data_IF_427283761104
#
_entry.id   IF_427283761104
#
_cell.length_a   1.000
_cell.length_b   1.000
_cell.length_c   1.000
_cell.angle_alpha   90.00
_cell.angle_beta   90.00
_cell.angle_gamma   90.00
#
_symmetry.space_group_name_H-M   'P 1'
#
loop_
_entity.id
_entity.type
_entity.pdbx_description
1 polymer ?
#
# COMPACT_ATOMS: atom_id res chain seq x y z
N UNK A 1 8.70 -0.45 -12.68
CA UNK A 1 9.12 0.77 -13.37
C UNK A 1 7.69 0.74 -14.38
N UNK A 2 7.63 0.43 -15.37
CA UNK A 2 6.84 1.04 -16.38
C UNK A 2 5.28 0.96 -16.06
N UNK A 3 4.58 -0.12 -15.09
CA UNK A 3 3.42 -0.22 -14.14
C UNK A 3 2.93 0.81 -13.29
N UNK A 4 4.53 1.03 -12.48
CA UNK A 4 4.31 2.33 -11.87
C UNK A 4 3.66 4.38 -12.36
N UNK A 5 4.96 4.16 -13.66
CA UNK A 5 4.39 5.14 -14.27
C UNK A 5 3.36 5.07 -14.53
N UNK A 6 2.78 4.20 -15.61
CA UNK A 6 1.13 3.91 -15.79
C UNK A 6 0.29 3.87 -15.46
N UNK A 7 0.48 3.88 -13.44
CA UNK A 7 -0.46 4.32 -12.23
C UNK A 7 -0.55 5.64 -12.35
N UNK A 8 0.85 6.08 -12.37
CA UNK A 8 0.85 7.50 -11.52
C UNK A 8 -0.02 8.77 -12.42
N UNK A 9 0.65 8.48 -13.86
CA UNK A 9 -0.10 8.57 -15.36
C UNK A 9 -2.04 8.60 -14.94
N UNK A 10 -2.22 7.51 -14.77
CA UNK A 10 -3.59 6.96 -14.87
C UNK A 10 -4.03 7.75 -13.27
N UNK A 11 -3.46 7.64 -12.20
CA UNK A 11 -4.40 8.79 -11.19
C UNK A 11 -3.61 10.10 -11.30
N UNK A 12 -3.00 11.11 -12.21
CA UNK A 12 -2.20 11.88 -11.97
C UNK A 12 -2.87 13.05 -11.18
N UNK A 13 -4.26 13.33 -11.37
CA UNK A 13 -5.13 14.36 -10.65
C UNK A 13 -5.30 14.06 -9.22
N UNK A 14 -5.57 12.97 -8.72
CA UNK A 14 -5.57 12.16 -7.48
C UNK A 14 -3.92 12.55 -6.54
N UNK A 15 -3.33 12.08 -7.44
CA UNK A 15 -2.35 12.15 -6.82
C UNK A 15 -1.23 13.51 -6.65
N UNK A 16 -1.30 14.28 -7.51
CA UNK A 16 -1.35 16.29 -7.47
C UNK A 16 -2.14 16.49 -6.10
N UNK A 17 -3.30 15.98 -6.10
CA UNK A 17 -4.14 16.53 -5.30
C UNK A 17 -4.02 16.31 -3.85
N UNK A 18 -3.73 15.29 -3.94
CA UNK A 18 -2.85 14.24 -2.79
C UNK A 18 -1.32 15.40 -1.80
N UNK A 19 -0.58 15.42 -2.97
CA UNK A 19 0.70 16.22 -2.66
C UNK A 19 0.50 17.48 -2.42
N UNK A 20 -0.86 18.15 -2.97
CA UNK A 20 -0.79 19.42 -2.67
C UNK A 20 -1.56 19.63 -1.16
N UNK A 21 -2.11 18.68 -0.50
CA UNK A 21 -2.55 18.65 0.74
C UNK A 21 -1.77 18.20 1.78
N UNK A 22 -0.91 16.99 1.63
CA UNK A 22 -0.26 16.46 2.05
C UNK A 22 1.56 17.52 2.56
N UNK A 23 2.09 17.36 1.53
CA UNK A 23 2.98 18.62 1.55
C UNK A 23 3.37 19.60 0.75
N UNK A 24 2.68 20.61 0.41
CA UNK A 24 2.25 21.82 -0.49
C UNK A 24 3.69 22.36 -0.64
N UNK A 25 4.90 22.32 0.11
CA UNK A 25 5.98 22.87 -0.67
C UNK A 25 6.60 22.05 -1.34
N UNK A 26 6.69 20.65 -1.17
CA UNK A 26 6.62 19.74 -2.41
C UNK A 26 6.31 20.14 -3.89
N UNK A 27 4.91 20.21 -3.50
CA UNK A 27 4.25 20.59 -4.60
C UNK A 27 4.78 21.92 -5.16
N UNK A 28 4.79 22.81 -4.86
CA UNK A 28 5.23 24.23 -5.80
C UNK A 28 6.23 24.08 -5.74
N UNK A 29 7.50 23.61 -4.96
CA UNK A 29 8.16 23.26 -5.95
C UNK A 29 8.44 22.54 -7.67
N UNK A 30 7.69 21.65 -7.21
CA UNK A 30 7.91 20.21 -8.57
C UNK A 30 7.09 21.40 -9.40
N UNK A 31 5.87 22.12 -9.63
CA UNK A 31 5.60 23.15 -10.22
C UNK A 31 6.19 23.88 -11.09
N UNK A 32 7.04 24.48 -10.19
CA UNK A 32 7.96 25.38 -10.92
C UNK A 32 9.07 24.43 -12.23
N UNK A 33 9.47 23.48 -11.96
CA UNK A 33 10.22 22.18 -12.66
C UNK A 33 9.22 22.06 -14.15
N UNK A 34 8.01 21.66 -14.30
CA UNK A 34 7.08 21.65 -14.92
C UNK A 34 6.45 22.47 -16.05
N UNK A 35 6.64 23.63 -15.05
CA UNK A 35 5.94 24.69 -15.81
C UNK A 35 6.45 25.36 -16.98
N UNK A 36 6.68 25.09 -18.00
CA UNK A 36 6.83 25.65 -19.04
C UNK A 36 7.66 24.67 -20.25
N UNK A 37 7.52 23.48 -19.55
CA UNK A 37 8.24 22.70 -20.35
C UNK A 37 7.18 21.47 -21.60
N UNK A 38 7.93 21.08 -22.49
CA UNK A 38 7.43 20.77 -23.73
C UNK A 38 6.82 19.11 -22.93
N UNK A 39 7.64 18.34 -21.99
CA UNK A 39 7.54 17.18 -21.63
C UNK A 39 6.89 17.49 -20.27
N UNK A 40 5.73 18.43 -19.93
CA UNK A 40 5.20 18.70 -18.45
C UNK A 40 4.90 17.55 -17.80
N UNK A 41 4.30 16.66 -18.70
CA UNK A 41 3.31 15.62 -18.02
C UNK A 41 4.05 14.29 -17.71
N UNK A 42 5.40 13.80 -18.50
CA UNK A 42 6.88 12.96 -18.44
C UNK A 42 7.68 13.61 -17.02
N UNK A 43 7.60 15.12 -17.09
CA UNK A 43 8.31 15.55 -16.10
C UNK A 43 7.22 15.14 -14.53
N UNK A 44 6.25 15.74 -14.83
CA UNK A 44 5.17 15.63 -13.46
C UNK A 44 5.26 14.36 -12.88
N UNK A 45 5.38 13.36 -13.92
CA UNK A 45 5.34 11.41 -13.30
C UNK A 45 6.37 10.97 -12.80
N UNK A 46 7.57 12.04 -13.62
CA UNK A 46 8.60 11.31 -12.82
C UNK A 46 8.52 11.90 -11.10
N UNK A 47 8.67 13.36 -11.63
CA UNK A 47 8.61 13.74 -9.93
C UNK A 47 7.83 13.61 -8.63
N UNK A 48 6.62 13.38 -9.78
CA UNK A 48 5.67 12.34 -8.67
C UNK A 48 5.64 10.63 -7.93
N UNK A 49 6.38 10.18 -8.29
CA UNK A 49 6.99 9.10 -8.42
C UNK A 49 8.16 8.96 -7.53
N UNK A 50 9.17 10.97 -7.68
CA UNK A 50 10.07 10.83 -6.71
C UNK A 50 9.57 11.08 -5.15
N UNK A 51 8.35 11.09 -4.91
CA UNK A 51 7.63 11.85 -3.81
C UNK A 51 7.80 10.72 -2.43
N UNK A 52 8.04 10.56 -1.60
CA UNK A 52 7.86 9.69 -0.25
C UNK A 52 6.40 9.46 -0.17
N UNK A 53 5.94 10.36 -0.15
CA UNK A 53 3.99 10.14 0.34
C UNK A 53 2.98 9.59 -0.82
N UNK A 54 3.39 9.92 -2.02
CA UNK A 54 2.83 9.44 -3.39
C UNK A 54 2.92 7.68 -3.44
N UNK A 55 4.25 7.12 -2.95
CA UNK A 55 4.65 5.92 -2.98
C UNK A 55 3.66 5.23 -1.84
N UNK A 56 3.71 5.70 -0.79
CA UNK A 56 3.35 5.65 0.37
C UNK A 56 1.61 5.12 0.00
N UNK A 57 0.64 6.26 -0.40
CA UNK A 57 -0.33 6.10 -1.01
C UNK A 57 -0.55 4.81 -2.01
N UNK A 58 0.20 5.16 -3.05
CA UNK A 58 0.30 3.72 -4.06
C UNK A 58 0.23 2.23 -3.61
N UNK A 59 1.01 2.38 -2.23
CA UNK A 59 1.54 1.19 -1.63
C UNK A 59 0.03 0.90 -0.92
N UNK A 60 -0.70 2.07 -0.12
CA UNK A 60 -1.68 1.55 0.69
C UNK A 60 -2.59 1.06 -0.54
N UNK A 61 -3.28 1.84 -1.78
CA UNK A 61 -3.93 1.26 -3.12
C UNK A 61 -3.89 -0.08 -3.18
N UNK A 62 -2.41 -0.57 -3.31
CA UNK A 62 -2.23 -2.05 -3.80
C UNK A 62 -2.68 -2.85 -2.78
N UNK A 63 -2.15 -2.61 -1.55
CA UNK A 63 -2.42 -3.94 -0.55
C UNK A 63 -4.34 -4.06 -0.71
N UNK A 64 -5.10 -2.72 -0.60
CA UNK A 64 -6.44 -2.77 -0.98
C UNK A 64 -6.76 -3.62 -2.44
N UNK A 65 -6.75 -3.14 -3.29
CA UNK A 65 -6.89 -3.30 -4.05
C UNK A 65 -6.38 -4.97 -4.26
N UNK A 66 -5.67 -5.62 -3.55
CA UNK A 66 -5.32 -7.18 -3.49
C UNK A 66 -6.03 -7.96 -2.40
N UNK A 67 -7.29 -7.14 -2.13
CA UNK A 67 -8.10 -8.00 -1.05
C UNK A 67 -7.43 -7.92 0.67
N UNK A 68 -6.37 -6.90 0.71
CA UNK A 68 -6.02 -6.72 2.17
C UNK A 68 -6.59 -5.06 2.79
N UNK A 69 -8.00 -4.95 2.20
CA UNK A 69 -8.68 -3.83 3.15
C UNK A 69 -9.18 -3.93 4.26
N UNK A 70 -9.27 -2.67 5.19
CA UNK A 70 -10.02 -2.77 6.14
C UNK A 70 -10.89 -3.57 6.46
N UNK A 71 -11.33 -4.56 7.46
CA UNK A 71 -12.84 -5.31 7.06
C UNK A 71 -12.51 -7.01 6.47
N UNK A 72 -11.84 -6.89 5.66
CA UNK A 72 -11.31 -7.82 4.48
C UNK A 72 -10.86 -9.05 5.97
N UNK A 73 -11.17 -10.41 4.72
CA UNK A 73 -10.80 -11.56 5.51
C UNK A 73 -9.53 -12.28 4.53
N UNK A 74 -8.20 -12.82 6.14
CA UNK A 74 -7.49 -13.29 5.66
C UNK A 74 -7.08 -14.55 6.36
N UNK A 75 -6.32 -15.65 5.55
CA UNK A 75 -6.13 -16.45 6.21
C UNK A 75 -4.97 -16.58 5.66
N UNK A 76 -4.25 -17.59 7.15
CA UNK A 76 -3.02 -17.91 7.58
C UNK A 76 -2.83 -18.97 6.95
N UNK A 77 -1.32 -19.23 6.41
CA UNK A 77 -1.18 -20.08 5.27
C UNK A 77 -0.71 -21.57 6.31
N UNK A 78 0.03 -21.05 7.56
CA UNK A 78 0.51 -22.30 8.10
C UNK A 78 -0.51 -23.29 8.76
N UNK A 79 -1.76 -22.56 9.49
CA UNK A 79 -2.60 -23.07 10.32
C UNK A 79 -3.65 -22.95 9.65
N UNK A 80 -4.03 -22.47 8.38
CA UNK A 80 -5.48 -21.97 8.27
C UNK A 80 -6.34 -20.98 9.38
N UNK A 81 -5.86 -20.26 9.87
CA UNK A 81 -6.58 -19.34 11.03
C UNK A 81 -7.07 -18.04 9.84
N UNK A 82 -8.17 -18.29 10.51
CA UNK A 82 -8.87 -17.01 9.65
C UNK A 82 -9.07 -15.45 10.49
N UNK A 83 -8.97 -14.39 9.70
CA UNK A 83 -8.61 -13.48 10.85
C UNK A 83 -9.78 -12.34 9.89
N UNK A 84 -9.89 -11.21 10.56
CA UNK A 84 -10.56 -10.39 9.95
C UNK A 84 -9.53 -9.17 10.33
N UNK A 85 -9.24 -8.23 9.30
CA UNK A 85 -8.44 -7.40 9.35
C UNK A 85 -9.19 -6.24 9.30
N UNK A 86 -8.21 -5.19 10.13
CA UNK A 86 -8.50 -3.92 11.11
C UNK A 86 -7.97 -2.75 10.57
N UNK A 87 -6.66 -3.01 10.52
CA UNK A 87 -5.79 -2.11 9.83
C UNK A 87 -4.83 -2.79 9.22
N UNK A 88 -3.24 -1.83 8.61
CA UNK A 88 -2.18 -2.56 8.36
C UNK A 88 -0.88 -1.42 8.36
N UNK A 89 0.08 -1.98 8.68
CA UNK A 89 1.12 -1.08 9.31
C UNK A 89 2.08 -1.62 8.25
N UNK A 90 2.25 -0.28 7.40
CA UNK A 90 3.64 -0.80 6.32
C UNK A 90 4.88 0.69 7.18
N UNK A 91 5.83 -0.48 7.21
CA UNK A 91 6.95 0.21 7.62
C UNK A 91 8.09 1.10 6.05
N UNK A 92 8.24 2.05 5.74
CA UNK A 92 8.66 2.66 4.60
C UNK A 92 10.22 2.72 4.92
N UNK A 93 10.88 2.98 3.84
CA UNK A 93 12.41 3.51 4.02
C UNK A 93 11.87 5.24 3.65
N UNK A 94 13.30 6.36 3.60
CA UNK A 94 13.47 7.31 2.97
C UNK A 94 12.80 7.79 2.26
N UNK A 95 12.71 6.99 0.68
CA UNK A 95 12.10 7.12 -0.53
C UNK A 95 11.31 6.91 -0.17
N UNK A 96 10.21 6.39 0.79
CA UNK A 96 8.64 5.92 0.55
C UNK A 96 8.25 4.62 -0.21
N UNK A 97 9.33 3.36 -0.09
CA UNK A 97 9.13 2.44 -0.41
C UNK A 97 9.04 1.25 0.79
N UNK A 98 7.75 0.83 0.46
CA UNK A 98 7.40 -0.52 1.68
C UNK A 98 8.56 -1.46 1.80
N UNK A 99 8.83 -1.47 2.98
CA UNK A 99 10.14 -2.20 3.47
C UNK A 99 9.48 -3.70 4.21
N UNK A 100 8.08 -3.66 5.20
CA UNK A 100 7.40 -4.30 5.86
C UNK A 100 5.97 -4.40 5.81
N UNK A 101 5.51 -4.84 5.87
CA UNK A 101 3.92 -5.00 6.24
C UNK A 101 3.25 -5.91 6.90
N UNK A 102 3.27 -5.12 7.93
CA UNK A 102 2.15 -6.16 9.27
C UNK A 102 0.83 -5.71 9.57
N UNK A 103 -0.14 -7.01 9.83
CA UNK A 103 -1.34 -7.18 9.91
C UNK A 103 -1.96 -7.11 11.23
N UNK A 104 -2.69 -6.32 11.32
CA UNK A 104 -3.53 -6.00 12.57
C UNK A 104 -5.22 -6.32 12.46
N UNK A 105 -5.87 -7.61 13.52
CA UNK A 105 -6.82 -8.17 13.02
C UNK A 105 -7.43 -9.00 14.09
N UNK A 106 -8.63 -9.45 14.14
CA UNK A 106 -9.63 -9.88 14.88
C UNK A 106 -9.66 -11.36 14.33
N UNK A 107 -9.48 -12.38 14.96
CA UNK A 107 -9.38 -13.72 15.13
C UNK A 107 -10.69 -14.09 14.49
N UNK A 108 -11.41 -14.56 14.10
CA UNK A 108 -12.95 -15.08 12.89
C UNK A 108 -12.73 -16.40 13.17
N UNK A 109 -11.67 -17.04 12.88
CA UNK A 109 -11.90 -18.93 13.05
C UNK A 109 -10.29 -19.18 13.45
N UNK A 110 -10.49 -20.10 14.24
CA UNK A 110 -9.00 -20.80 15.00
C UNK A 110 -9.19 -22.01 14.48
N UNK A 111 -7.96 -22.53 14.02
CA UNK A 111 -7.44 -24.28 14.39
C UNK A 111 -5.94 -24.30 15.01
N UNK A 112 -6.44 -24.63 16.04
CA UNK A 112 -5.35 -24.94 16.80
C UNK A 112 -5.66 -24.94 18.92
N UNK A 113 -4.80 -25.01 19.00
CA UNK A 113 -4.75 -25.10 20.73
C UNK A 113 -4.91 -23.27 21.67
N UNK A 114 -4.28 -22.72 21.10
CA UNK A 114 -4.28 -21.16 21.18
C UNK A 114 -5.44 -20.19 20.93
N UNK A 115 -5.70 -20.16 21.87
CA UNK A 115 -6.98 -19.15 21.85
C UNK A 115 -6.67 -17.73 21.78
N UNK A 116 -6.46 -16.82 20.68
CA UNK A 116 -5.84 -15.65 20.58
C UNK A 116 -6.77 -14.50 21.79
N UNK A 117 -5.74 -13.49 21.90
CA UNK A 117 -6.75 -12.55 22.59
C UNK A 117 -7.83 -12.11 21.78
N UNK A 118 -8.83 -11.48 23.06
CA UNK A 118 -9.96 -10.81 22.59
C UNK A 118 -9.46 -9.56 21.98
N UNK A 119 -10.08 -9.14 20.35
CA UNK A 119 -9.91 -7.91 20.17
C UNK A 119 -8.80 -8.14 18.96
N UNK A 120 -8.52 -6.73 18.81
CA UNK A 120 -7.73 -6.06 17.59
C UNK A 120 -6.11 -6.13 18.24
N UNK A 121 -5.30 -7.37 17.35
CA UNK A 121 -3.95 -7.55 18.13
C UNK A 121 -2.74 -7.64 16.22
N UNK A 122 -1.85 -7.69 16.54
CA UNK A 122 -0.64 -8.14 15.95
C UNK A 122 -0.91 -9.45 15.13
N UNK A 123 -1.59 -9.98 13.83
CA UNK A 123 -1.70 -11.14 13.59
C UNK A 123 -0.33 -11.80 13.29
N UNK A 124 0.83 -10.72 12.30
CA UNK A 124 1.88 -11.23 11.81
C UNK A 124 2.15 -10.58 10.20
N UNK A 125 2.85 -10.92 9.68
CA UNK A 125 3.85 -10.12 8.42
C UNK A 125 2.84 -10.51 7.27
N UNK A 126 2.61 -9.78 6.59
CA UNK A 126 1.71 -9.76 4.91
C UNK A 126 1.26 -11.45 4.32
N UNK A 127 2.90 -11.80 4.09
CA UNK A 127 3.64 -12.79 3.74
C UNK A 127 3.19 -14.41 4.33
N UNK A 128 2.89 -14.13 4.99
CA UNK A 128 2.27 -15.11 6.30
C UNK A 128 0.32 -16.15 5.93
N UNK A 129 -0.37 -14.63 5.20
CA UNK A 129 -1.55 -14.79 4.48
C UNK A 129 -1.88 -14.56 3.01
N UNK A 130 -2.68 -15.43 3.21
CA UNK A 130 -3.57 -14.96 1.73
C UNK A 130 -5.12 -14.30 1.54
N UNK A 131 -5.04 -13.55 1.43
CA UNK A 131 -6.40 -12.65 0.96
C UNK A 131 -7.93 -14.03 0.72
N UNK A 132 -8.82 -13.81 1.62
CA UNK A 132 -9.90 -15.00 1.08
C UNK A 132 -10.55 -14.27 0.08
N UNK A 133 -10.62 -12.77 -0.25
CA UNK A 133 -11.46 -12.27 -1.43
C UNK A 133 -10.62 -13.03 -2.28
N UNK A 134 -9.50 -12.64 -2.81
CA UNK A 134 -8.36 -12.19 -4.30
C UNK A 134 -8.06 -13.62 -4.10
N UNK A 135 -7.82 -14.46 -3.36
CA UNK A 135 -7.05 -15.80 -3.11
C UNK A 135 -5.18 -15.37 -3.27
N UNK A 136 -5.07 -14.39 -3.22
CA UNK A 136 -3.58 -13.51 -3.56
C UNK A 136 -2.49 -13.72 -2.62
N UNK A 137 -1.54 -14.34 -2.26
CA UNK A 137 -0.30 -13.75 -1.25
C UNK A 137 0.61 -12.37 -1.71
N UNK A 138 0.64 -11.83 -0.84
CA UNK A 138 1.70 -11.09 -1.36
C UNK A 138 3.29 -10.90 -0.70
N UNK A 139 4.05 -10.76 -0.86
CA UNK A 139 5.04 -10.60 -0.65
C UNK A 139 5.53 -8.94 -0.38
N UNK A 140 6.19 -8.32 0.60
CA UNK A 140 6.12 -6.79 0.89
C UNK A 140 7.30 -5.96 -0.25
N UNK A 141 8.19 -6.79 -0.45
CA UNK A 141 8.65 -6.45 -1.83
C UNK A 141 8.31 -6.30 -3.16
N UNK A 142 6.86 -6.95 -3.72
CA UNK A 142 6.00 -7.18 -4.78
C UNK A 142 5.08 -6.14 -4.52
N UNK A 143 5.02 -5.05 -3.62
CA UNK A 143 3.81 -4.38 -3.56
C UNK A 143 3.58 -3.44 -4.31
N UNK A 144 4.83 -2.81 -4.94
CA UNK A 144 4.79 -1.94 -6.25
C UNK A 144 4.78 -2.45 -7.43
N UNK A 145 4.84 -3.61 -7.54
CA UNK A 145 4.68 -4.47 -8.98
C UNK A 145 3.65 -5.51 -9.35
N UNK A 146 2.63 -5.14 -8.20
CA UNK A 146 0.62 -5.71 -8.24
C UNK A 146 0.48 -4.78 -8.83
N UNK A 147 0.76 -3.50 -9.30
CA UNK A 147 0.27 -2.08 -9.92
C UNK A 147 -0.27 -2.33 -11.38
#
# INVERSE_FOLDING_TARGET
>A
MDRLKQHVERFMDDLVSLLKITDPTAWEAGKELFEGSVDRDQLAVDYLIGQPVILQNISQRALCAAGFSESSFVQRISNGGVYRLQSRQITYDDRGLPLAVQLVGVPVHHVGRDVPPEGPNLIGRLDEFVSMETGKQIHGSELLDLL
#
